data_IF_907539573215
#
_entry.id   IF_907539573215
#
_cell.length_a   1.000
_cell.length_b   1.000
_cell.length_c   1.000
_cell.angle_alpha   90.00
_cell.angle_beta   90.00
_cell.angle_gamma   90.00
#
_symmetry.space_group_name_H-M   'P 1'
#
loop_
_entity.id
_entity.type
_entity.pdbx_description
1 polymer ?
#
# COMPACT_ATOMS: atom_id res chain seq x y z
N UNK A 1 -19.97 -19.53 -5.19
CA UNK A 1 -19.81 -18.81 -4.01
C UNK A 1 -21.56 -17.78 -4.16
N UNK A 2 -21.34 -18.38 -2.30
CA UNK A 2 -22.58 -17.14 -1.91
C UNK A 2 -22.30 -16.41 -1.42
N UNK A 3 -22.64 -15.10 -2.10
CA UNK A 3 -22.14 -13.34 -2.45
C UNK A 3 -22.38 -13.22 -0.85
N UNK A 4 -21.55 -12.63 -0.34
CA UNK A 4 -21.37 -12.61 1.31
C UNK A 4 -21.80 -11.32 1.54
N UNK A 5 -22.76 -11.59 2.99
CA UNK A 5 -23.95 -10.22 3.34
C UNK A 5 -23.65 -9.51 4.78
N UNK A 6 -23.52 -8.57 4.77
CA UNK A 6 -23.53 -7.97 6.33
C UNK A 6 -24.96 -7.70 6.60
N UNK A 7 -25.62 -7.83 7.75
CA UNK A 7 -27.17 -7.10 8.41
C UNK A 7 -26.40 -5.78 9.17
N UNK A 8 -26.85 -5.23 8.99
CA UNK A 8 -26.76 -4.08 10.06
C UNK A 8 -28.34 -3.76 10.68
N UNK A 9 -28.17 -2.90 11.85
CA UNK A 9 -29.85 -2.58 12.35
C UNK A 9 -29.25 -1.14 13.31
N UNK A 10 -29.81 -0.22 12.28
CA UNK A 10 -29.70 1.55 12.94
C UNK A 10 -31.36 1.46 14.07
N UNK A 11 -30.40 1.73 14.56
CA UNK A 11 -31.40 2.53 16.29
C UNK A 11 -32.39 3.44 15.86
N UNK A 12 -32.01 4.58 14.75
CA UNK A 12 -32.48 5.52 14.81
C UNK A 12 -31.58 5.86 13.10
N UNK A 13 -32.17 6.55 12.29
CA UNK A 13 -31.86 7.09 11.35
C UNK A 13 -32.34 8.38 10.16
N UNK A 14 -32.14 9.10 9.24
CA UNK A 14 -32.35 10.33 9.05
C UNK A 14 -32.15 9.45 7.01
N UNK A 15 -32.68 10.15 5.98
CA UNK A 15 -32.87 9.65 5.10
C UNK A 15 -32.69 11.06 4.37
N UNK A 16 -31.80 11.14 3.03
CA UNK A 16 -31.29 12.65 2.05
C UNK A 16 -30.96 11.66 0.89
N UNK A 17 -31.40 11.97 -0.17
CA UNK A 17 -31.67 12.07 -1.32
C UNK A 17 -31.08 13.36 -2.28
N UNK A 18 -29.74 13.97 -1.79
CA UNK A 18 -29.50 15.38 -2.88
C UNK A 18 -28.98 14.86 -4.24
N UNK A 19 -27.82 13.83 -4.27
CA UNK A 19 -27.68 13.19 -5.68
C UNK A 19 -28.25 12.19 -6.31
N UNK A 20 -28.80 12.50 -7.71
CA UNK A 20 -29.87 11.63 -8.47
C UNK A 20 -29.50 10.00 -8.20
N UNK A 21 -27.89 10.19 -8.04
CA UNK A 21 -27.32 8.52 -7.73
C UNK A 21 -27.32 8.15 -6.33
N UNK A 22 -27.42 8.98 -5.34
CA UNK A 22 -26.93 8.86 -4.20
C UNK A 22 -27.87 8.46 -3.22
N UNK A 23 -28.52 7.64 -2.37
CA UNK A 23 -29.29 7.91 -1.21
C UNK A 23 -28.28 7.66 0.30
N UNK A 24 -28.20 8.61 0.72
CA UNK A 24 -27.28 8.90 1.72
C UNK A 24 -28.33 8.42 3.07
N UNK A 25 -27.99 7.79 4.56
CA UNK A 25 -28.48 7.46 5.42
C UNK A 25 -27.51 7.60 7.04
N UNK A 26 -27.86 8.30 7.28
CA UNK A 26 -27.69 8.68 8.80
C UNK A 26 -27.94 8.81 10.06
N UNK A 27 -27.41 7.24 11.08
CA UNK A 27 -27.98 6.76 11.80
C UNK A 27 -26.93 6.17 13.35
N UNK A 28 -27.61 5.64 14.02
CA UNK A 28 -26.98 5.21 15.44
C UNK A 28 -26.92 3.48 15.15
N UNK A 29 -25.50 3.07 15.26
CA UNK A 29 -25.54 1.45 15.04
C UNK A 29 -25.10 1.31 16.50
N UNK A 30 -25.99 0.24 16.73
CA UNK A 30 -25.39 -0.25 18.14
C UNK A 30 -24.16 -1.15 17.62
N UNK A 31 -23.35 -1.22 18.69
CA UNK A 31 -21.73 -1.43 18.95
C UNK A 31 -21.88 -3.19 18.47
N UNK A 32 -22.34 -3.70 18.50
CA UNK A 32 -22.59 -5.27 18.04
C UNK A 32 -22.36 -5.32 16.79
N UNK A 33 -23.16 -4.77 15.76
CA UNK A 33 -23.74 -5.21 14.75
C UNK A 33 -22.16 -4.83 13.99
N UNK A 34 -21.33 -4.20 15.01
CA UNK A 34 -19.93 -3.68 14.02
C UNK A 34 -19.24 -5.64 13.99
N UNK A 35 -19.50 -5.95 14.83
CA UNK A 35 -18.97 -7.57 14.43
C UNK A 35 -19.17 -7.96 13.26
N UNK A 36 -20.68 -7.90 12.81
CA UNK A 36 -20.56 -8.60 11.34
C UNK A 36 -19.80 -7.96 10.17
N UNK A 37 -19.86 -6.63 10.02
CA UNK A 37 -19.00 -5.57 9.66
C UNK A 37 -17.38 -5.69 9.36
N UNK A 38 -17.06 -5.96 10.49
CA UNK A 38 -15.34 -6.65 11.03
C UNK A 38 -15.15 -7.90 10.42
N UNK A 39 -16.12 -8.63 10.42
CA UNK A 39 -16.14 -10.42 10.03
C UNK A 39 -16.10 -10.55 8.71
N UNK A 40 -16.81 -9.61 7.48
CA UNK A 40 -16.81 -9.12 6.09
C UNK A 40 -15.88 -8.21 5.29
N UNK A 41 -15.64 -7.39 6.09
CA UNK A 41 -14.94 -6.68 5.17
C UNK A 41 -13.66 -6.12 5.68
N UNK A 42 -13.06 -5.77 4.77
CA UNK A 42 -11.18 -4.99 5.18
C UNK A 42 -11.59 -3.50 4.78
N UNK A 43 -10.51 -2.71 5.06
CA UNK A 43 -10.09 -1.61 4.64
C UNK A 43 -9.41 -1.27 3.11
N UNK A 44 -9.82 -1.87 2.69
CA UNK A 44 -9.52 -1.94 0.97
C UNK A 44 -9.91 -0.67 0.31
N UNK A 45 -11.48 -0.77 0.41
CA UNK A 45 -12.38 0.87 -0.14
C UNK A 45 -11.84 1.69 0.34
N UNK A 46 -10.86 1.63 1.94
CA UNK A 46 -10.40 2.86 2.41
C UNK A 46 -9.34 3.53 1.81
N UNK A 47 -8.76 4.07 1.45
CA UNK A 47 -7.31 4.66 1.19
C UNK A 47 -6.38 4.66 2.09
N UNK A 48 -6.68 4.50 3.56
CA UNK A 48 -5.43 4.08 4.41
C UNK A 48 -6.07 3.28 5.30
N UNK A 49 -5.08 2.26 5.59
CA UNK A 49 -4.50 1.28 6.35
C UNK A 49 -5.34 1.83 7.46
N UNK A 50 -5.39 1.42 8.89
CA UNK A 50 -5.51 1.86 10.26
C UNK A 50 -4.89 1.29 11.11
N UNK A 51 -4.13 2.35 11.65
CA UNK A 51 -3.20 1.98 12.58
C UNK A 51 -3.41 2.48 14.18
N UNK A 52 -3.28 1.32 15.20
CA UNK A 52 -2.63 1.81 17.16
C UNK A 52 -2.04 3.33 16.75
N UNK A 53 -2.36 4.16 17.50
CA UNK A 53 -2.03 5.40 18.02
C UNK A 53 -2.86 6.10 18.97
N UNK A 54 -2.85 7.53 19.27
CA UNK A 54 -3.45 8.30 19.91
C UNK A 54 -4.92 8.00 19.23
N UNK A 55 -4.86 8.64 18.58
CA UNK A 55 -6.15 8.66 18.08
C UNK A 55 -7.04 7.48 19.03
N UNK A 56 -6.60 6.37 18.11
CA UNK A 56 -7.35 5.03 18.59
C UNK A 56 -7.83 4.61 20.12
N UNK A 57 -6.45 5.36 20.75
CA UNK A 57 -6.51 5.20 22.16
C UNK A 57 -7.69 6.41 22.72
N UNK A 58 -7.73 7.41 22.31
CA UNK A 58 -8.95 8.25 22.92
C UNK A 58 -10.45 7.80 22.24
N UNK A 59 -10.30 7.21 21.23
CA UNK A 59 -11.77 6.61 20.85
C UNK A 59 -12.16 5.60 21.84
N UNK A 60 -11.26 4.56 22.44
CA UNK A 60 -11.56 3.27 22.93
C UNK A 60 -11.70 4.26 24.69
N UNK A 61 -11.21 5.50 25.01
CA UNK A 61 -11.63 5.77 26.37
C UNK A 61 -12.56 6.66 25.94
N UNK A 62 -13.02 7.15 25.15
CA UNK A 62 -14.00 7.65 24.96
C UNK A 62 -15.47 6.48 25.20
N UNK A 63 -14.90 5.58 24.51
CA UNK A 63 -16.40 4.62 24.55
C UNK A 63 -16.62 3.88 26.45
N UNK A 64 -14.92 3.83 27.10
CA UNK A 64 -14.89 3.49 28.69
C UNK A 64 -16.27 4.43 29.12
N UNK A 65 -16.13 5.65 29.07
CA UNK A 65 -16.51 6.89 29.29
C UNK A 65 -17.78 7.04 29.27
N UNK A 66 -18.11 6.34 28.04
CA UNK A 66 -19.74 6.12 27.40
C UNK A 66 -20.78 5.24 28.21
N UNK A 67 -19.78 4.08 28.44
CA UNK A 67 -20.47 2.70 29.29
C UNK A 67 -20.80 3.41 30.44
N UNK A 68 -20.12 3.89 31.21
CA UNK A 68 -19.64 4.41 32.56
C UNK A 68 -20.40 5.28 33.16
N UNK A 69 -21.27 6.04 31.91
CA UNK A 69 -21.94 7.59 31.61
C UNK A 69 -23.23 7.30 31.44
N UNK A 70 -24.21 7.71 32.08
CA UNK A 70 -25.91 7.84 31.48
C UNK A 70 -25.94 9.31 31.01
N UNK A 71 -24.68 9.97 30.02
CA UNK A 71 -24.95 10.76 28.95
C UNK A 71 -24.84 10.80 28.00
N UNK A 72 -24.19 8.82 27.22
CA UNK A 72 -24.40 9.23 26.10
C UNK A 72 -23.45 9.72 25.06
N UNK A 73 -22.67 10.11 25.44
CA UNK A 73 -21.88 11.24 24.14
C UNK A 73 -20.69 10.81 23.14
N UNK A 74 -20.83 9.48 23.43
CA UNK A 74 -19.93 8.77 22.68
C UNK A 74 -20.51 9.15 21.01
N UNK A 75 -21.48 8.99 20.34
CA UNK A 75 -21.74 9.30 19.00
C UNK A 75 -21.42 10.77 18.57
N UNK A 76 -21.26 11.98 19.69
CA UNK A 76 -20.98 12.78 19.21
C UNK A 76 -19.58 13.65 19.40
N UNK A 77 -18.82 12.46 20.01
CA UNK A 77 -17.19 12.47 19.89
C UNK A 77 -16.71 11.72 18.93
N UNK A 78 -17.13 11.23 18.11
CA UNK A 78 -16.59 10.59 16.80
C UNK A 78 -17.13 11.09 15.51
N UNK A 79 -16.79 10.61 14.52
CA UNK A 79 -16.99 10.94 13.12
C UNK A 79 -17.64 9.54 12.75
N UNK A 80 -17.47 8.16 13.48
CA UNK A 80 -18.06 7.36 12.98
C UNK A 80 -17.88 6.39 11.88
N UNK A 81 -18.41 5.65 11.16
CA UNK A 81 -18.40 4.80 10.23
C UNK A 81 -19.01 5.23 8.59
N UNK A 82 -18.39 5.56 7.85
CA UNK A 82 -18.80 5.69 6.29
C UNK A 82 -18.61 4.25 5.49
N UNK A 83 -19.98 3.74 5.54
CA UNK A 83 -20.07 2.62 4.64
C UNK A 83 -21.11 3.15 3.25
N UNK A 84 -20.63 2.10 2.04
CA UNK A 84 -21.11 2.21 1.36
C UNK A 84 -21.01 0.64 0.24
N UNK A 85 -22.39 0.16 -0.56
CA UNK A 85 -22.56 -0.92 -0.71
C UNK A 85 -23.65 -0.31 -2.30
N UNK A 86 -22.94 -1.10 -2.96
CA UNK A 86 -24.42 -0.85 -4.77
C UNK A 86 -25.38 -1.96 -4.60
N UNK A 87 -25.85 -3.04 -3.53
CA UNK A 87 -26.75 -4.03 -3.56
C UNK A 87 -27.21 -3.85 -1.83
N UNK A 88 -29.01 -3.84 -2.16
CA UNK A 88 -28.90 -3.79 -0.35
C UNK A 88 -30.06 -4.82 -0.57
N UNK A 89 -30.82 -4.92 0.70
CA UNK A 89 -32.18 -5.43 1.07
C UNK A 89 -32.69 -4.32 2.12
N UNK A 90 -33.72 -3.54 2.26
CA UNK A 90 -34.39 -3.45 3.22
C UNK A 90 -35.27 -4.63 4.08
N UNK A 91 -34.64 -4.69 5.25
CA UNK A 91 -35.25 -5.68 5.94
C UNK A 91 -35.81 -4.95 7.27
N UNK A 92 -36.97 -5.50 8.12
CA UNK A 92 -38.34 -4.96 9.12
C UNK A 92 -37.12 -4.76 10.23
N UNK A 93 -37.79 -3.52 11.07
CA UNK A 93 -37.06 -3.27 12.22
C UNK A 93 -35.77 -2.53 11.71
N UNK A 94 -36.11 -1.81 10.66
CA UNK A 94 -34.59 -0.38 10.45
C UNK A 94 -33.58 -1.21 10.10
N UNK A 95 -33.41 -2.74 9.63
CA UNK A 95 -32.10 -3.75 9.22
C UNK A 95 -32.10 -3.25 7.97
N UNK A 96 -30.83 -3.49 7.58
CA UNK A 96 -30.29 -3.42 6.08
C UNK A 96 -29.32 -4.53 5.95
N UNK A 97 -29.62 -5.77 4.97
CA UNK A 97 -28.67 -6.75 4.55
C UNK A 97 -27.90 -5.58 2.96
N UNK A 98 -26.60 -5.49 3.11
CA UNK A 98 -25.85 -5.02 2.49
C UNK A 98 -24.81 -6.13 1.64
N UNK A 99 -24.42 -6.00 0.33
CA UNK A 99 -23.71 -6.85 -0.20
C UNK A 99 -22.83 -5.90 -1.27
N UNK A 100 -21.34 -6.39 -0.91
CA UNK A 100 -20.35 -5.75 -1.71
C UNK A 100 -19.59 -6.54 -2.90
N UNK A 101 -20.49 -5.73 -4.13
CA UNK A 101 -20.04 -6.44 -5.40
C UNK A 101 -18.16 -6.08 -5.88
N UNK A 102 -18.07 -4.64 -5.64
CA UNK A 102 -16.45 -4.78 -5.79
C UNK A 102 -15.91 -4.00 -4.46
N UNK A 103 -15.09 -5.05 -3.71
CA UNK A 103 -14.52 -4.67 -2.18
C UNK A 103 -13.16 -3.51 -2.27
N UNK A 104 -12.80 -3.17 -3.66
CA UNK A 104 -12.07 -2.05 -4.33
C UNK A 104 -12.62 -0.73 -3.82
N UNK A 105 -13.84 -0.55 -4.21
CA UNK A 105 -14.91 0.90 -4.23
C UNK A 105 -16.29 0.42 -3.00
N UNK A 106 -16.28 -0.53 -2.62
CA UNK A 106 -17.43 -0.55 -1.46
C UNK A 106 -17.15 -0.96 -0.22
N UNK A 107 -17.70 -1.00 0.55
CA UNK A 107 -17.05 -1.06 2.26
C UNK A 107 -16.86 0.20 2.95
N UNK A 108 -15.90 -0.02 3.75
CA UNK A 108 -15.34 1.15 4.59
C UNK A 108 -14.67 2.18 3.72
N UNK A 109 -15.47 3.55 3.74
CA UNK A 109 -14.67 4.44 3.05
C UNK A 109 -13.74 5.10 3.74
N UNK A 110 -14.39 5.58 4.79
CA UNK A 110 -14.28 6.44 6.18
C UNK A 110 -14.18 5.71 7.53
N UNK A 111 -13.43 6.22 8.56
CA UNK A 111 -13.61 5.35 9.50
C UNK A 111 -12.89 4.42 10.19
N UNK A 112 -11.77 3.92 9.54
CA UNK A 112 -11.13 2.74 9.29
C UNK A 112 -10.40 3.15 10.95
N UNK A 113 -9.69 4.00 11.85
CA UNK A 113 -9.60 4.28 12.80
C UNK A 113 -10.85 3.98 13.88
N UNK A 114 -11.75 4.20 13.81
CA UNK A 114 -13.27 4.12 14.58
C UNK A 114 -13.13 2.70 14.51
N UNK A 115 -12.81 1.99 13.27
CA UNK A 115 -13.73 0.45 13.09
C UNK A 115 -12.48 -0.03 14.15
N UNK A 116 -11.19 0.17 13.89
CA UNK A 116 -10.09 -0.71 14.57
C UNK A 116 -10.53 -0.27 15.83
N UNK A 117 -10.59 0.59 16.51
CA UNK A 117 -10.30 0.94 18.08
C UNK A 117 -11.79 0.51 18.67
N UNK A 118 -13.32 0.07 17.57
CA UNK A 118 -13.74 -0.39 18.32
C UNK A 118 -13.66 -1.86 18.31
N UNK A 119 -13.30 -2.46 17.25
CA UNK A 119 -13.01 -4.07 17.02
C UNK A 119 -12.14 -4.33 18.23
N UNK A 120 -10.73 -3.24 18.55
CA UNK A 120 -9.85 -3.85 19.66
C UNK A 120 -10.35 -3.52 20.83
N UNK A 121 -11.62 -2.98 21.17
CA UNK A 121 -12.09 -3.00 22.25
C UNK A 121 -13.06 -4.20 22.62
N UNK A 122 -14.13 -4.67 21.56
CA UNK A 122 -15.14 -5.96 21.44
C UNK A 122 -13.56 -7.47 21.78
N UNK A 123 -12.70 -7.44 20.53
CA UNK A 123 -11.88 -8.46 21.05
C UNK A 123 -11.46 -8.39 22.68
N UNK A 124 -10.81 -7.21 22.93
CA UNK A 124 -10.24 -7.17 24.70
C UNK A 124 -10.82 -7.77 25.33
N UNK A 125 -12.62 -7.24 25.15
CA UNK A 125 -13.63 -7.98 26.26
C UNK A 125 -14.04 -8.73 25.90
N UNK A 126 -14.11 -9.52 24.78
CA UNK A 126 -13.95 -10.85 24.26
C UNK A 126 -13.45 -11.98 25.06
N UNK A 127 -12.05 -11.36 25.00
CA UNK A 127 -10.82 -12.18 25.38
C UNK A 127 -10.72 -11.87 26.95
N UNK A 128 -11.06 -11.45 27.16
CA UNK A 128 -11.63 -11.12 28.81
C UNK A 128 -13.49 -11.86 29.49
N UNK A 129 -13.84 -12.07 28.83
CA UNK A 129 -14.89 -13.47 28.68
C UNK A 129 -15.03 -14.75 28.56
N UNK A 130 -13.64 -14.88 27.86
CA UNK A 130 -12.94 -16.15 27.79
C UNK A 130 -11.69 -16.56 28.73
N UNK A 131 -11.37 -15.57 29.51
CA UNK A 131 -10.51 -16.07 30.48
C UNK A 131 -9.01 -15.75 30.08
N UNK A 132 -8.98 -15.71 28.86
CA UNK A 132 -8.05 -15.02 27.90
C UNK A 132 -7.09 -14.22 28.12
N UNK A 133 -5.74 -13.75 27.98
CA UNK A 133 -4.69 -12.82 28.20
C UNK A 133 -5.20 -12.11 27.10
N UNK A 134 -5.47 -9.99 27.34
CA UNK A 134 -5.31 -8.97 25.87
C UNK A 134 -4.49 -9.56 24.91
N UNK A 135 -5.09 -9.36 23.91
CA UNK A 135 -4.03 -9.32 22.43
C UNK A 135 -2.66 -8.51 22.80
N UNK A 136 -2.28 -8.84 22.35
CA UNK A 136 -0.58 -8.23 22.49
C UNK A 136 -0.67 -6.74 21.54
N UNK A 137 0.30 -5.80 21.59
CA UNK A 137 -0.36 -4.25 21.06
C UNK A 137 0.78 -5.09 19.35
N UNK A 138 1.51 -5.79 19.47
CA UNK A 138 2.37 -5.76 18.00
C UNK A 138 1.24 -6.63 16.82
N UNK A 139 0.34 -7.57 17.76
CA UNK A 139 -0.52 -8.45 16.92
C UNK A 139 -2.32 -7.49 16.93
N UNK A 140 -2.55 -6.74 16.96
CA UNK A 140 -3.16 -5.56 16.79
C UNK A 140 -2.89 -3.90 16.06
N UNK A 141 -1.23 -4.46 15.65
CA UNK A 141 -0.99 -2.52 16.05
C UNK A 141 -1.68 -2.08 14.44
N UNK A 142 -1.60 -2.63 13.44
CA UNK A 142 -1.97 -2.41 12.27
C UNK A 142 -3.05 -3.14 11.81
N UNK A 143 -4.18 -2.72 10.79
CA UNK A 143 -5.24 -3.31 10.31
C UNK A 143 -4.85 -5.10 10.15
N UNK A 144 -4.10 -4.69 9.30
CA UNK A 144 -3.96 -6.67 9.11
C UNK A 144 -3.54 -7.66 10.41
N UNK A 145 -2.58 -7.16 10.81
CA UNK A 145 -2.25 -8.15 12.40
C UNK A 145 -3.93 -8.36 12.92
N UNK A 146 -4.40 -6.99 13.56
CA UNK A 146 -5.49 -6.75 14.19
C UNK A 146 -6.40 -7.90 13.15
N UNK A 147 -6.80 -8.03 11.59
CA UNK A 147 -7.62 -9.09 10.90
C UNK A 147 -7.72 -10.28 11.40
N UNK A 148 -6.11 -10.62 11.19
CA UNK A 148 -5.23 -12.24 11.57
C UNK A 148 -6.16 -12.74 12.98
N UNK A 149 -5.42 -11.79 13.64
CA UNK A 149 -5.98 -11.67 15.35
C UNK A 149 -7.51 -12.06 15.77
N UNK A 150 -8.07 -11.25 15.15
CA UNK A 150 -9.90 -11.10 15.31
C UNK A 150 -10.32 -12.56 14.54
N UNK A 151 -10.07 -12.60 13.33
CA UNK A 151 -10.49 -14.31 12.97
C UNK A 151 -9.75 -15.52 13.64
N UNK A 152 -8.75 -15.26 13.89
CA UNK A 152 -8.13 -16.21 15.12
C UNK A 152 -8.86 -16.70 16.24
N UNK A 153 -9.32 -15.11 16.31
CA UNK A 153 -10.36 -15.27 18.11
C UNK A 153 -11.82 -15.21 17.94
N UNK A 154 -12.09 -15.87 16.25
CA UNK A 154 -13.79 -15.46 16.44
C UNK A 154 -14.58 -16.14 17.08
N UNK A 155 -14.28 -17.50 17.88
CA UNK A 155 -15.17 -18.39 18.44
C UNK A 155 -15.07 -18.06 19.91
N UNK A 156 -14.07 -16.95 20.70
CA UNK A 156 -14.20 -16.15 21.85
C UNK A 156 -15.48 -15.12 21.76
N UNK A 157 -15.03 -14.29 20.25
CA UNK A 157 -16.17 -13.13 20.36
C UNK A 157 -17.35 -13.52 19.82
N UNK A 158 -17.73 -14.73 19.05
CA UNK A 158 -19.03 -15.23 18.94
C UNK A 158 -19.74 -15.49 20.49
N UNK A 159 -19.19 -16.24 21.04
CA UNK A 159 -19.48 -16.75 22.65
C UNK A 159 -19.73 -15.66 23.06
N UNK A 160 -18.79 -14.25 23.28
CA UNK A 160 -19.02 -12.95 24.07
C UNK A 160 -20.42 -12.13 23.41
N UNK A 161 -20.23 -11.94 22.20
CA UNK A 161 -22.01 -11.68 21.75
C UNK A 161 -22.74 -12.39 21.82
N UNK A 162 -22.79 -13.99 22.36
CA UNK A 162 -24.18 -14.98 22.66
C UNK A 162 -24.43 -14.52 23.64
N UNK A 163 -24.00 -14.42 24.41
CA UNK A 163 -24.01 -13.89 26.13
C UNK A 163 -24.42 -12.70 26.45
N UNK A 164 -24.42 -11.52 25.87
CA UNK A 164 -24.52 -10.11 25.71
C UNK A 164 -26.54 -10.76 25.20
N UNK A 165 -26.44 -11.69 24.67
CA UNK A 165 -28.18 -11.65 24.12
C UNK A 165 -29.11 -11.77 25.37
N UNK A 166 -28.36 -13.07 26.63
CA UNK A 166 -28.86 -13.20 27.74
C UNK A 166 -28.88 -12.34 28.66
N UNK A 167 -29.83 -11.89 29.52
CA UNK A 167 -29.84 -10.91 30.60
C UNK A 167 -29.06 -11.08 31.75
N UNK A 168 -29.04 -12.49 31.72
CA UNK A 168 -28.34 -12.38 33.03
C UNK A 168 -27.10 -12.97 33.19
N UNK A 169 -26.64 -13.77 31.99
CA UNK A 169 -25.25 -13.38 31.54
C UNK A 169 -24.39 -11.95 31.49
N UNK A 170 -25.04 -11.44 30.95
CA UNK A 170 -24.73 -9.67 30.83
C UNK A 170 -24.70 -9.40 32.10
N UNK A 171 -25.68 -9.30 33.00
CA UNK A 171 -25.28 -9.01 34.22
C UNK A 171 -24.45 -9.64 35.01
N UNK A 172 -23.57 -10.97 34.69
CA UNK A 172 -22.74 -11.64 35.22
C UNK A 172 -21.29 -11.06 34.33
N UNK A 173 -21.48 -10.56 33.29
CA UNK A 173 -20.06 -10.06 32.20
C UNK A 173 -19.91 -8.74 33.31
N UNK A 174 -20.92 -7.87 32.82
CA UNK A 174 -20.55 -6.76 34.00
C UNK A 174 -20.08 -6.65 35.53
N UNK A 175 -20.15 -7.95 36.27
CA UNK A 175 -19.35 -8.06 37.61
C UNK A 175 -18.19 -8.02 37.89
N UNK A 176 -17.83 -8.45 36.18
CA UNK A 176 -16.50 -8.93 35.96
C UNK A 176 -15.92 -8.06 35.32
N UNK A 177 -16.70 -6.60 35.11
CA UNK A 177 -16.03 -5.52 34.58
C UNK A 177 -15.72 -5.75 33.18
N UNK A 178 -16.54 -6.41 32.64
CA UNK A 178 -16.63 -6.71 31.46
C UNK A 178 -17.65 -5.80 30.51
N UNK A 179 -17.25 -5.38 29.74
CA UNK A 179 -18.18 -4.15 28.43
C UNK A 179 -19.76 -5.07 28.02
N UNK A 180 -21.04 -4.22 28.15
CA UNK A 180 -21.84 -4.45 27.86
C UNK A 180 -22.28 -4.57 26.21
N UNK A 181 -21.37 -3.39 25.73
CA UNK A 181 -21.30 -3.47 24.70
C UNK A 181 -22.48 -2.32 24.25
N UNK A 182 -23.14 -1.30 25.50
CA UNK A 182 -24.37 -0.48 25.20
C UNK A 182 -23.81 1.04 24.77
N UNK A 183 -22.99 0.73 23.39
CA UNK A 183 -22.92 2.36 23.47
C UNK A 183 -23.15 2.32 21.70
N UNK A 184 -23.42 3.51 21.22
CA UNK A 184 -23.82 4.04 19.95
C UNK A 184 -22.78 4.26 18.63
N UNK A 185 -22.75 4.04 17.56
CA UNK A 185 -21.59 4.19 16.67
C UNK A 185 -22.06 5.15 15.50
N UNK A 186 -22.15 6.20 15.31
CA UNK A 186 -22.24 7.01 14.12
C UNK A 186 -21.88 6.55 12.80
N UNK A 187 -23.02 6.09 11.90
CA UNK A 187 -23.12 5.33 10.83
C UNK A 187 -23.69 6.09 9.80
N UNK A 188 -22.56 6.76 8.78
CA UNK A 188 -23.72 7.05 7.47
C UNK A 188 -23.18 5.89 6.39
N UNK A 189 -23.99 5.63 5.76
CA UNK A 189 -24.41 4.46 4.77
C UNK A 189 -24.96 5.39 3.56
N UNK A 190 -23.87 4.85 2.73
CA UNK A 190 -24.27 5.51 1.18
C UNK A 190 -24.94 4.08 0.17
N UNK A 191 -26.14 4.83 -0.24
CA UNK A 191 -26.82 3.31 -1.41
C UNK A 191 -26.97 4.04 -2.60
N UNK A 192 -27.01 2.65 -3.77
CA UNK A 192 -27.88 4.42 -4.91
C UNK A 192 -29.08 3.82 -4.80
N UNK A 193 -30.02 5.17 -5.25
CA UNK A 193 -31.59 5.73 -5.38
C UNK A 193 -31.91 4.31 -6.11
N UNK A 194 -31.51 3.90 -7.13
CA UNK A 194 -31.76 2.64 -7.40
C UNK A 194 -31.05 1.69 -8.25
N UNK A 195 -30.98 0.53 -7.50
CA UNK A 195 -30.21 -0.31 -7.72
C UNK A 195 -30.20 -1.35 -8.40
N UNK A 196 -31.22 -1.52 -9.20
CA UNK A 196 -32.19 -2.09 -10.64
C UNK A 196 -31.17 -1.88 -11.89
N UNK A 197 -31.00 -0.08 -11.33
CA UNK A 197 -30.49 0.49 -12.35
C UNK A 197 -29.33 0.63 -12.96
N UNK A 198 -28.39 -0.04 -14.02
CA UNK A 198 -27.02 -0.01 -14.19
C UNK A 198 -26.42 1.28 -14.26
N UNK A 199 -27.04 2.09 -14.79
CA UNK A 199 -26.56 3.70 -14.92
C UNK A 199 -26.30 4.83 -13.71
N UNK A 200 -27.37 3.92 -12.47
CA UNK A 200 -27.15 4.58 -11.60
C UNK A 200 -25.88 4.18 -10.78
N UNK A 201 -25.94 2.85 -11.04
CA UNK A 201 -25.27 2.35 -9.94
C UNK A 201 -23.76 2.77 -10.55
N UNK A 202 -23.33 2.38 -11.74
CA UNK A 202 -21.92 3.17 -12.49
C UNK A 202 -21.46 4.63 -11.93
N UNK A 203 -22.77 5.52 -11.57
CA UNK A 203 -22.71 6.72 -11.39
C UNK A 203 -22.85 6.80 -9.64
N UNK A 204 -23.03 6.24 -9.16
CA UNK A 204 -22.57 5.89 -7.90
C UNK A 204 -21.78 5.36 -6.75
N UNK A 205 -20.48 4.51 -7.82
CA UNK A 205 -19.69 3.45 -7.96
C UNK A 205 -18.83 5.14 -8.37
N UNK A 206 -18.87 5.80 -9.31
CA UNK A 206 -18.15 6.77 -9.54
C UNK A 206 -17.88 8.02 -9.13
N UNK A 207 -18.83 8.11 -7.78
CA UNK A 207 -18.77 8.89 -7.05
C UNK A 207 -18.14 8.62 -5.45
N UNK A 208 -17.90 7.50 -5.14
CA UNK A 208 -17.57 6.75 -4.50
C UNK A 208 -15.52 7.12 -4.28
N UNK A 209 -15.16 6.90 -4.88
CA UNK A 209 -13.59 7.44 -4.89
C UNK A 209 -13.54 9.14 -4.76
N UNK A 210 -14.24 9.76 -5.53
CA UNK A 210 -14.25 11.12 -4.95
C UNK A 210 -14.42 11.50 -3.64
N UNK A 211 -15.50 10.92 -3.19
CA UNK A 211 -16.18 11.17 -1.93
C UNK A 211 -15.12 10.35 -0.89
N UNK A 212 -14.79 9.85 -1.24
CA UNK A 212 -13.56 8.66 -0.40
C UNK A 212 -12.62 9.58 -0.15
N UNK A 213 -11.95 10.25 -1.13
CA UNK A 213 -10.74 10.91 -1.22
C UNK A 213 -10.48 12.37 -0.35
N UNK A 214 -11.97 12.98 -0.36
CA UNK A 214 -12.45 14.41 0.04
C UNK A 214 -12.95 13.91 1.91
N UNK A 215 -13.55 13.13 2.15
CA UNK A 215 -13.48 12.37 3.36
C UNK A 215 -12.24 12.57 4.47
N UNK A 216 -11.27 11.92 3.78
CA UNK A 216 -9.83 11.31 4.78
C UNK A 216 -8.85 12.56 4.52
N UNK A 217 -8.81 13.82 3.61
CA UNK A 217 -8.31 14.78 3.60
C UNK A 217 -8.19 16.02 4.59
N UNK A 218 -8.60 15.14 6.24
CA UNK A 218 -8.43 15.76 7.58
C UNK A 218 -6.50 15.92 7.86
N UNK A 219 -5.96 15.02 7.53
CA UNK A 219 -4.20 15.23 6.89
C UNK A 219 -4.55 14.94 5.21
N UNK A 220 -3.81 15.25 4.60
CA UNK A 220 -3.71 15.25 3.07
C UNK A 220 -3.25 13.77 2.97
N UNK A 221 -3.91 13.21 1.75
CA UNK A 221 -3.94 11.87 1.59
C UNK A 221 -2.55 12.14 0.65
N UNK A 222 -1.68 11.27 0.91
CA UNK A 222 -0.26 11.09 -0.39
C UNK A 222 -1.28 10.75 -1.44
N UNK A 223 -0.16 11.41 -2.87
CA UNK A 223 -0.77 11.37 -3.68
C UNK A 223 -0.52 9.64 -4.07
N UNK A 224 0.24 9.23 -4.14
CA UNK A 224 0.60 7.46 -4.21
C UNK A 224 -0.48 6.72 -3.74
N UNK A 225 -1.27 7.53 -2.30
CA UNK A 225 -2.41 6.75 -2.05
C UNK A 225 -3.68 6.67 -2.98
N UNK A 226 -3.73 8.14 -3.28
CA UNK A 226 -4.56 8.31 -4.00
C UNK A 226 -4.43 7.85 -5.93
N UNK A 227 -3.76 7.46 -5.89
CA UNK A 227 -3.12 6.81 -7.36
C UNK A 227 -3.17 5.34 -6.97
N UNK A 228 -3.16 4.44 -6.30
CA UNK A 228 -3.58 3.39 -6.11
C UNK A 228 -5.08 2.90 -5.65
N UNK A 229 -6.19 3.87 -5.21
CA UNK A 229 -7.52 4.10 -5.33
C UNK A 229 -7.64 4.49 -7.14
N UNK A 230 -6.93 4.90 -7.66
CA UNK A 230 -7.33 4.91 -9.06
C UNK A 230 -6.59 3.91 -10.08
N UNK A 231 -6.24 2.96 -9.66
CA UNK A 231 -5.87 1.66 -10.09
C UNK A 231 -4.20 1.96 -11.30
N UNK A 232 -3.36 3.16 -10.60
CA UNK A 232 -2.41 3.37 -11.52
C UNK A 232 -1.65 2.30 -11.03
N UNK A 233 -1.37 1.52 -10.27
CA UNK A 233 -0.47 0.53 -9.48
C UNK A 233 -1.05 -0.42 -10.24
N UNK A 234 -2.30 -1.34 -10.65
CA UNK A 234 -2.44 -2.48 -10.90
C UNK A 234 -1.60 -2.90 -11.48
N UNK A 235 -1.09 -2.60 -12.56
CA UNK A 235 -0.31 -3.37 -13.73
C UNK A 235 1.14 -3.88 -12.98
N UNK A 236 1.78 -2.79 -12.28
CA UNK A 236 2.97 -2.67 -12.08
C UNK A 236 2.56 -3.84 -10.79
N UNK A 237 1.61 -3.70 -9.91
CA UNK A 237 1.45 -4.84 -8.79
C UNK A 237 1.22 -6.11 -9.36
N UNK A 238 0.41 -6.51 -10.80
CA UNK A 238 -0.05 -7.82 -11.25
C UNK A 238 1.60 -8.26 -12.33
N UNK A 239 2.09 -7.20 -12.09
CA UNK A 239 3.95 -7.99 -12.72
C UNK A 239 4.87 -8.45 -11.83
N UNK A 240 4.89 -7.87 -10.43
CA UNK A 240 5.28 -8.14 -9.56
C UNK A 240 4.85 -9.69 -9.27
N UNK A 241 3.48 -9.73 -8.80
CA UNK A 241 2.54 -10.96 -8.73
C UNK A 241 3.10 -12.45 -9.85
N UNK A 242 3.01 -11.41 -11.09
CA UNK A 242 3.51 -12.65 -11.59
C UNK A 242 4.77 -13.29 -11.88
N UNK A 243 5.83 -12.13 -11.32
CA UNK A 243 7.20 -12.74 -11.35
C UNK A 243 7.47 -13.49 -10.07
N UNK A 244 7.11 -13.03 -9.01
CA UNK A 244 7.16 -13.56 -7.23
C UNK A 244 6.06 -13.21 -6.58
N UNK A 245 5.26 -13.81 -6.59
CA UNK A 245 3.91 -13.66 -5.04
C UNK A 245 4.21 -13.27 -4.12
N UNK A 246 5.82 -14.26 -3.60
CA UNK A 246 6.25 -13.86 -2.16
C UNK A 246 6.74 -12.52 -1.85
N UNK A 247 7.18 -12.30 -3.00
CA UNK A 247 7.74 -10.49 -3.02
C UNK A 247 6.79 -9.59 -2.85
N UNK A 248 5.57 -9.50 -4.44
CA UNK A 248 4.81 -8.87 -4.35
C UNK A 248 3.45 -8.47 -2.99
N UNK A 249 3.41 -9.63 -2.28
CA UNK A 249 3.44 -8.97 -0.93
C UNK A 249 3.82 -8.29 -0.18
N UNK A 250 5.27 -8.53 0.13
CA UNK A 250 6.43 -7.68 0.76
C UNK A 250 5.88 -5.89 0.38
N UNK A 251 5.12 -5.80 -0.97
CA UNK A 251 4.92 -4.07 -1.96
C UNK A 251 3.88 -3.87 -0.45
N UNK A 252 4.34 -2.00 -0.33
CA UNK A 252 3.56 -1.45 0.55
C UNK A 252 3.21 0.04 -0.66
N UNK A 253 1.45 -0.01 -0.44
CA UNK A 253 1.03 0.43 -1.89
C UNK A 253 0.22 1.85 -1.44
N UNK A 254 -0.27 1.37 -0.20
CA UNK A 254 -0.80 2.48 0.56
C UNK A 254 -0.47 2.72 2.08
N UNK A 255 -0.78 3.82 2.64
CA UNK A 255 -0.45 4.39 3.54
C UNK A 255 -0.72 3.79 5.07
N UNK A 256 0.61 2.85 5.97
CA UNK A 256 0.18 2.13 7.13
C UNK A 256 0.20 0.49 6.53
N UNK A 257 0.52 -0.05 5.08
CA UNK A 257 0.49 -1.64 4.78
C UNK A 257 1.13 -2.13 6.16
N UNK A 258 2.60 -1.57 6.29
CA UNK A 258 3.27 -2.50 7.27
C UNK A 258 3.96 -3.12 6.73
N UNK A 259 3.83 -3.19 5.41
CA UNK A 259 4.57 -4.10 4.29
C UNK A 259 6.39 -2.76 3.94
N UNK A 260 7.22 -4.19 3.76
CA UNK A 260 8.71 -3.87 3.57
C UNK A 260 9.49 -2.82 3.08
N UNK A 261 8.90 -3.33 1.57
CA UNK A 261 9.28 -2.70 0.35
C UNK A 261 8.14 -1.37 0.16
N UNK A 262 8.70 -0.28 0.28
CA UNK A 262 8.01 0.78 -0.28
C UNK A 262 7.79 0.94 -1.90
N UNK A 263 6.61 1.06 -2.56
CA UNK A 263 6.24 1.30 -3.75
C UNK A 263 6.96 1.67 -4.49
N UNK A 264 7.38 3.13 -3.65
CA UNK A 264 8.25 4.69 -4.52
C UNK A 264 9.42 4.22 -4.66
N UNK A 265 9.87 3.17 -4.33
CA UNK A 265 11.11 2.41 -4.51
C UNK A 265 11.36 1.90 -5.78
N UNK A 266 10.50 1.29 -6.41
CA UNK A 266 10.06 0.47 -7.01
C UNK A 266 9.70 1.25 -8.36
N UNK A 267 9.11 2.51 -8.01
CA UNK A 267 8.83 3.30 -9.02
C UNK A 267 9.89 4.04 -9.55
N UNK A 268 10.93 3.98 -8.49
CA UNK A 268 12.16 4.99 -8.64
C UNK A 268 12.88 4.40 -9.75
N UNK A 269 12.76 3.03 -9.49
CA UNK A 269 13.50 2.24 -10.22
C UNK A 269 12.65 1.84 -11.68
N UNK A 270 11.88 1.82 -11.91
CA UNK A 270 11.11 1.64 -13.44
C UNK A 270 11.74 2.94 -14.24
N UNK A 271 11.60 3.47 -13.71
CA UNK A 271 12.12 5.23 -14.58
C UNK A 271 13.29 4.40 -15.09
N UNK A 272 14.00 3.82 -15.05
CA UNK A 272 15.29 3.49 -15.62
C UNK A 272 14.67 2.87 -17.02
N UNK A 273 14.09 1.99 -17.44
CA UNK A 273 13.24 1.40 -18.06
C UNK A 273 12.42 2.60 -18.89
N UNK A 274 11.25 3.65 -18.50
CA UNK A 274 10.40 4.45 -18.60
C UNK A 274 10.79 5.53 -19.31
N UNK A 275 11.79 5.94 -19.00
CA UNK A 275 13.17 6.74 -19.84
C UNK A 275 13.25 6.40 -21.12
N UNK A 276 12.93 5.23 -21.69
CA UNK A 276 13.25 4.47 -22.94
C UNK A 276 12.14 4.62 -23.82
N UNK A 277 11.04 5.15 -22.97
CA UNK A 277 9.62 5.23 -23.76
C UNK A 277 9.14 6.31 -25.22
N UNK A 278 8.86 6.49 -26.05
CA UNK A 278 8.88 7.61 -26.66
C UNK A 278 7.77 8.75 -26.53
N UNK A 279 7.43 8.60 -25.04
CA UNK A 279 6.67 9.52 -24.39
C UNK A 279 6.84 10.32 -23.71
N UNK A 280 8.33 10.20 -22.95
CA UNK A 280 9.20 10.56 -22.38
C UNK A 280 10.47 10.75 -23.03
N UNK A 281 10.80 10.53 -24.31
CA UNK A 281 12.51 10.33 -24.89
C UNK A 281 12.28 10.49 -26.82
N UNK A 282 11.63 11.20 -26.82
CA UNK A 282 11.07 12.16 -28.32
C UNK A 282 10.67 13.47 -28.71
N UNK A 283 10.60 13.91 -29.83
CA UNK A 283 10.13 15.75 -29.88
C UNK A 283 8.85 15.76 -29.92
N UNK A 284 7.72 14.38 -29.07
CA UNK A 284 6.01 14.80 -29.28
C UNK A 284 6.28 14.25 -27.98
N UNK A 285 6.98 14.17 -26.70
CA UNK A 285 7.04 13.31 -25.63
C UNK A 285 5.66 14.20 -24.65
N UNK A 286 5.45 13.34 -23.59
CA UNK A 286 4.20 13.62 -22.79
C UNK A 286 4.58 14.55 -21.78
N UNK A 287 6.02 13.81 -21.40
CA UNK A 287 6.93 14.79 -20.22
C UNK A 287 7.96 14.25 -20.60
N UNK A 288 8.47 15.39 -19.21
CA UNK A 288 10.08 14.71 -19.01
C UNK A 288 10.63 13.92 -18.04
N UNK A 289 11.33 13.11 -18.04
CA UNK A 289 11.40 11.93 -17.59
C UNK A 289 11.96 12.48 -16.22
N UNK A 290 12.29 12.08 -15.00
CA UNK A 290 13.05 12.87 -13.77
C UNK A 290 14.63 12.37 -14.60
N UNK A 291 15.38 13.16 -13.45
CA UNK A 291 17.09 12.86 -13.43
C UNK A 291 17.35 11.48 -13.18
N UNK A 292 18.20 11.03 -13.79
CA UNK A 292 18.74 9.67 -13.30
C UNK A 292 19.48 9.75 -11.68
N UNK A 293 19.88 10.74 -11.27
CA UNK A 293 19.90 11.34 -9.73
C UNK A 293 18.58 11.15 -8.95
N UNK A 294 17.61 11.59 -9.41
CA UNK A 294 16.21 11.38 -9.07
C UNK A 294 15.76 10.05 -8.36
N UNK A 295 16.23 8.90 -9.31
CA UNK A 295 16.04 7.76 -8.72
C UNK A 295 16.44 6.93 -6.89
N UNK A 296 17.74 7.91 -6.84
CA UNK A 296 18.29 7.55 -5.71
C UNK A 296 17.72 8.70 -4.47
N UNK A 297 17.94 9.70 -4.95
CA UNK A 297 17.64 11.46 -3.90
C UNK A 297 16.03 11.58 -4.07
N UNK A 298 15.34 11.14 -4.87
CA UNK A 298 14.23 11.94 -5.42
C UNK A 298 12.90 11.08 -5.85
N UNK A 299 12.91 9.92 -4.62
CA UNK A 299 11.91 9.32 -5.17
C UNK A 299 10.44 9.67 -4.72
N UNK A 300 10.20 10.64 -4.57
CA UNK A 300 8.89 11.25 -4.50
C UNK A 300 8.27 12.16 -5.73
N UNK A 301 9.71 12.66 -6.11
CA UNK A 301 9.53 13.37 -7.42
C UNK A 301 9.53 12.47 -8.69
N UNK A 302 9.53 11.00 -8.76
CA UNK A 302 9.51 10.09 -9.33
C UNK A 302 8.69 9.47 -9.78
N UNK A 303 7.58 9.40 -7.94
CA UNK A 303 6.23 8.99 -8.32
C UNK A 303 5.44 10.24 -8.70
N UNK A 304 5.75 11.36 -8.45
CA UNK A 304 4.70 12.46 -9.01
C UNK A 304 4.71 12.43 -10.90
N UNK A 305 5.93 12.06 -11.32
CA UNK A 305 5.99 11.96 -12.77
C UNK A 305 5.90 10.78 -13.07
N UNK A 306 5.75 9.78 -12.63
CA UNK A 306 5.15 8.60 -12.72
C UNK A 306 3.44 8.32 -13.21
N UNK A 307 2.99 8.96 -11.79
CA UNK A 307 1.50 9.72 -12.16
C UNK A 307 0.70 10.71 -13.06
N UNK A 308 1.81 11.37 -13.50
CA UNK A 308 1.40 12.47 -14.45
C UNK A 308 1.82 11.40 -15.59
N UNK A 309 2.26 10.99 -15.80
CA UNK A 309 2.57 9.62 -17.19
C UNK A 309 1.55 9.21 -16.84
N UNK A 310 1.15 8.06 -16.13
CA UNK A 310 -0.51 7.11 -15.62
C UNK A 310 -1.61 7.48 -15.88
N UNK A 311 -1.78 8.96 -15.69
CA UNK A 311 -2.93 9.62 -16.01
C UNK A 311 -3.57 10.40 -17.38
N UNK A 312 -2.23 10.17 -17.98
CA UNK A 312 -2.79 10.85 -19.51
C UNK A 312 -3.65 9.64 -20.06
N UNK A 313 -4.77 10.11 -21.21
CA UNK A 313 -5.40 9.03 -21.69
C UNK A 313 -4.97 8.51 -23.07
N UNK A 314 -3.42 8.50 -23.08
CA UNK A 314 -2.99 7.84 -24.14
C UNK A 314 -2.30 6.54 -23.13
N UNK A 315 -2.04 6.44 -21.93
CA UNK A 315 -1.43 5.47 -21.31
C UNK A 315 -2.36 4.37 -20.75
N UNK A 316 -3.00 5.27 -19.58
CA UNK A 316 -4.28 4.59 -19.50
C UNK A 316 -5.76 5.42 -19.44
N UNK A 317 -6.95 4.13 -19.86
CA UNK A 317 -7.99 4.21 -19.97
C UNK A 317 -8.91 4.08 -18.58
N UNK A 318 -9.91 5.09 -18.31
CA UNK A 318 -11.40 4.56 -17.22
C UNK A 318 -12.00 3.31 -17.47
N UNK A 319 -12.47 2.64 -16.68
CA UNK A 319 -13.18 1.33 -17.08
C UNK A 319 -14.32 1.52 -16.13
N UNK A 320 -15.36 1.83 -16.85
CA UNK A 320 -16.42 1.81 -15.96
C UNK A 320 -16.61 2.56 -14.84
N UNK A 321 -15.60 2.89 -14.17
CA UNK A 321 -15.58 3.82 -12.77
C UNK A 321 -14.61 4.87 -12.69
N UNK A 322 -13.87 5.05 -11.80
CA UNK A 322 -13.34 6.43 -11.32
C UNK A 322 -11.19 5.41 -11.28
N UNK A 323 -11.91 4.31 -11.45
CA UNK A 323 -10.24 3.30 -12.11
C UNK A 323 -9.73 3.65 -13.18
N UNK A 324 -8.62 3.25 -13.79
CA UNK A 324 -7.97 3.22 -14.56
C UNK A 324 -6.82 2.11 -15.06
N UNK A 325 -6.96 1.57 -16.57
CA UNK A 325 -6.16 0.42 -16.58
C UNK A 325 -5.08 1.14 -17.68
N UNK A 326 -4.07 0.38 -17.71
CA UNK A 326 -3.07 0.34 -18.79
C UNK A 326 -3.23 -0.05 -19.84
N UNK A 327 -3.03 0.59 -21.04
CA UNK A 327 -3.40 0.00 -21.99
C UNK A 327 -1.94 0.07 -23.33
N UNK A 328 -1.11 0.95 -22.74
CA UNK A 328 0.02 1.38 -23.95
C UNK A 328 0.59 0.41 -23.82
N UNK A 329 1.11 -0.49 -25.01
CA UNK A 329 2.22 -1.71 -25.14
C UNK A 329 2.91 -1.22 -24.68
N UNK A 330 3.80 0.12 -25.12
CA UNK A 330 5.67 0.67 -25.00
C UNK A 330 5.92 0.92 -22.98
N UNK A 331 4.79 1.44 -22.48
CA UNK A 331 4.81 1.60 -21.16
C UNK A 331 4.61 0.63 -20.58
N UNK A 332 4.26 -0.62 -20.84
CA UNK A 332 3.86 -2.18 -20.24
C UNK A 332 4.65 -2.72 -21.08
N UNK A 333 5.30 -2.75 -21.90
CA UNK A 333 6.69 -3.71 -21.74
C UNK A 333 8.33 -2.57 -21.04
N UNK A 334 8.27 -1.26 -21.07
CA UNK A 334 8.73 -0.75 -19.77
C UNK A 334 8.46 -1.25 -18.78
N UNK A 335 7.72 -1.34 -18.15
CA UNK A 335 7.63 -1.88 -16.67
C UNK A 335 7.72 -3.21 -16.52
N UNK A 336 7.58 -4.49 -17.57
CA UNK A 336 7.91 -5.59 -17.43
C UNK A 336 9.40 -5.92 -17.65
N UNK A 337 9.89 -4.92 -18.21
CA UNK A 337 11.57 -5.26 -17.85
C UNK A 337 12.41 -4.15 -16.71
N UNK A 338 11.24 -3.37 -15.82
CA UNK A 338 11.48 -2.83 -14.40
C UNK A 338 11.28 -4.03 -13.46
N UNK A 339 10.94 -4.91 -13.64
CA UNK A 339 10.33 -5.69 -12.73
C UNK A 339 11.52 -6.70 -12.22
N UNK A 340 12.82 -6.76 -13.48
CA UNK A 340 13.64 -7.39 -13.04
C UNK A 340 14.89 -6.10 -12.26
N UNK A 341 14.87 -5.15 -12.14
CA UNK A 341 15.80 -4.20 -11.13
C UNK A 341 15.50 -4.52 -9.85
N UNK A 342 14.35 -4.76 -8.84
CA UNK A 342 14.94 -5.00 -7.54
C UNK A 342 16.25 -6.39 -7.06
N UNK A 343 15.80 -7.60 -8.06
CA UNK A 343 17.06 -8.12 -8.20
C UNK A 343 18.07 -8.32 -8.53
N UNK A 344 17.83 -7.59 -9.72
CA UNK A 344 19.56 -6.76 -10.52
C UNK A 344 20.37 -5.99 -9.52
N UNK A 345 19.38 -5.45 -8.40
CA UNK A 345 19.83 -4.53 -7.80
C UNK A 345 20.91 -5.14 -6.47
N UNK A 346 20.31 -6.11 -5.89
CA UNK A 346 20.32 -6.94 -4.88
C UNK A 346 21.48 -8.00 -5.29
N UNK A 347 21.51 -8.27 -6.80
CA UNK A 347 22.92 -8.96 -7.23
C UNK A 347 23.82 -8.54 -7.09
N UNK A 348 23.96 -7.12 -7.95
CA UNK A 348 24.83 -6.37 -8.24
C UNK A 348 25.16 -5.90 -6.51
N UNK A 349 24.54 -5.70 -5.67
CA UNK A 349 25.01 -4.82 -4.34
C UNK A 349 25.43 -6.35 -3.70
N UNK A 350 25.49 -7.70 -3.72
CA UNK A 350 26.39 -8.72 -3.11
C UNK A 350 27.57 -9.08 -3.76
N UNK A 351 27.64 -8.64 -5.42
CA UNK A 351 29.08 -8.90 -5.66
C UNK A 351 29.69 -7.73 -5.51
N UNK A 352 29.02 -6.62 -5.56
CA UNK A 352 30.18 -5.60 -5.48
C UNK A 352 31.17 -5.42 -4.59
N UNK A 353 31.03 -5.70 -3.43
CA UNK A 353 32.66 -5.65 -2.48
C UNK A 353 34.24 -6.16 -3.02
N UNK A 354 33.30 -7.80 -3.77
CA UNK A 354 34.65 -8.61 -4.03
C UNK A 354 34.87 -8.35 -5.67
N UNK A 355 34.30 -7.47 -6.39
CA UNK A 355 34.98 -6.08 -7.70
C UNK A 355 35.76 -5.39 -6.81
N UNK A 356 34.99 -4.38 -6.28
CA UNK A 356 35.88 -3.57 -6.05
C UNK A 356 37.43 -3.91 -4.77
N UNK A 357 37.09 -4.97 -4.33
CA UNK A 357 38.45 -5.37 -3.62
C UNK A 357 39.67 -6.31 -4.98
N UNK A 358 39.15 -5.95 -6.38
CA UNK A 358 40.42 -6.35 -7.68
C UNK A 358 41.58 -5.20 -7.36
N UNK A 359 41.21 -4.12 -7.27
CA UNK A 359 41.47 -2.66 -6.77
C UNK A 359 41.69 -2.31 -5.54
N UNK A 360 41.63 -2.25 -4.38
CA UNK A 360 41.45 -1.68 -3.30
C UNK A 360 41.03 -2.68 -2.11
N UNK A 361 40.99 -2.22 -0.38
CA UNK A 361 40.15 -3.06 0.24
C UNK A 361 38.90 -2.35 0.79
N UNK A 362 37.76 -3.17 0.58
CA UNK A 362 36.45 -2.22 0.50
C UNK A 362 35.94 -2.59 1.70
N UNK A 363 36.44 -3.24 2.46
CA UNK A 363 36.29 -3.19 4.04
C UNK A 363 36.99 -2.02 4.88
N UNK A 364 37.84 -1.34 4.29
CA UNK A 364 38.60 -0.34 4.59
C UNK A 364 37.93 1.53 4.61
N UNK A 365 36.81 0.96 3.69
CA UNK A 365 35.83 2.72 3.37
C UNK A 365 35.81 2.57 4.74
N UNK A 366 35.73 4.30 5.01
CA UNK A 366 35.02 4.58 5.65
C UNK A 366 33.50 4.64 6.18
N UNK A 367 32.78 4.85 4.87
CA UNK A 367 31.49 4.63 5.16
C UNK A 367 31.07 3.27 5.29
N UNK A 368 31.99 2.12 4.15
CA UNK A 368 31.47 0.60 4.73
C UNK A 368 31.50 0.53 6.47
N UNK A 369 32.68 0.75 6.92
CA UNK A 369 32.68 0.69 8.43
C UNK A 369 31.61 1.08 9.24
N UNK A 370 31.20 2.49 9.05
CA UNK A 370 29.96 2.98 9.60
C UNK A 370 28.74 2.11 9.28
N UNK A 371 28.52 1.40 8.63
CA UNK A 371 27.76 0.57 7.96
C UNK A 371 27.27 -0.85 9.47
N UNK A 372 28.61 -1.04 9.51
CA UNK A 372 29.02 -3.02 10.06
C UNK A 372 28.45 -2.61 11.42
N UNK A 373 27.66 -4.09 11.66
CA UNK A 373 27.32 -3.99 12.52
C UNK A 373 27.98 -5.04 13.51
N UNK A 374 27.72 -5.56 14.58
CA UNK A 374 28.13 -6.36 15.85
C UNK A 374 28.27 -7.88 15.53
N UNK A 375 27.04 -8.02 14.57
CA UNK A 375 26.72 -9.33 14.80
C UNK A 375 26.78 -9.71 13.13
N UNK A 376 27.46 -9.05 12.23
CA UNK A 376 27.89 -9.25 11.19
C UNK A 376 26.31 -9.66 10.30
N UNK A 377 25.63 -9.52 10.75
CA UNK A 377 24.02 -10.09 9.57
C UNK A 377 24.07 -8.98 9.18
N UNK A 378 24.20 -9.17 6.88
CA UNK A 378 23.50 -8.09 6.48
C UNK A 378 22.52 -9.00 5.61
N UNK A 379 21.80 -7.78 5.04
CA UNK A 379 20.61 -8.53 3.94
C UNK A 379 20.48 -7.43 2.95
N UNK A 380 20.43 -8.12 2.09
CA UNK A 380 20.15 -7.72 0.60
C UNK A 380 18.35 -6.22 0.84
N UNK A 381 18.49 -4.91 0.12
CA UNK A 381 17.58 -4.26 0.50
C UNK A 381 16.31 -4.78 -0.21
N UNK A 382 15.78 -5.34 -1.08
CA UNK A 382 15.14 -5.80 -1.90
C UNK A 382 14.27 -6.84 -1.66
N UNK A 383 15.25 -8.39 -1.39
CA UNK A 383 15.03 -10.06 -1.20
C UNK A 383 15.59 -10.47 -0.09
N UNK A 384 15.64 -9.35 0.96
CA UNK A 384 16.31 -9.67 2.30
C UNK A 384 16.53 -11.18 2.20
N UNK A 385 18.08 -10.90 1.09
CA UNK A 385 18.80 -12.31 1.41
C UNK A 385 20.30 -12.08 2.01
N UNK A 386 20.94 -13.01 2.54
CA UNK A 386 22.56 -12.66 3.51
C UNK A 386 23.26 -12.20 2.57
N UNK A 387 23.77 -11.34 3.10
CA UNK A 387 25.13 -10.61 2.18
C UNK A 387 26.19 -10.31 3.07
N UNK A 388 27.76 -10.51 2.73
CA UNK A 388 28.46 -10.99 3.39
C UNK A 388 29.12 -9.68 4.20
N UNK A 389 29.47 -8.33 3.42
CA UNK A 389 29.02 -6.90 3.58
C UNK A 389 27.89 -6.11 3.43
N UNK A 390 27.65 -4.80 4.41
CA UNK A 390 27.04 -4.09 3.75
C UNK A 390 28.00 -2.97 2.69
N UNK A 391 26.59 -2.78 1.79
CA UNK A 391 26.62 -1.38 0.92
C UNK A 391 26.34 -0.53 1.02
N UNK A 392 26.91 0.94 0.84
CA UNK A 392 26.20 1.94 0.63
C UNK A 392 25.26 2.50 -0.49
N UNK A 393 24.21 2.56 -0.55
CA UNK A 393 22.81 2.75 -1.89
C UNK A 393 23.37 3.07 -2.72
N UNK A 394 24.48 4.55 -2.11
CA UNK A 394 24.43 5.62 -3.09
C UNK A 394 25.89 4.95 -4.57
N UNK A 395 26.21 4.04 -3.84
CA UNK A 395 27.11 3.04 -4.17
C UNK A 395 26.83 2.76 -5.77
N UNK A 396 25.77 1.91 -5.38
CA UNK A 396 24.38 0.86 -6.08
C UNK A 396 23.73 1.57 -7.09
N UNK A 397 22.96 2.57 -6.41
CA UNK A 397 22.16 3.50 -7.45
C UNK A 397 22.79 3.90 -8.68
N UNK A 398 23.59 4.33 -9.28
CA UNK A 398 24.68 4.48 -10.41
C UNK A 398 24.84 3.35 -11.40
N UNK A 399 24.91 2.10 -10.61
CA UNK A 399 25.24 1.10 -12.08
C UNK A 399 23.89 0.19 -12.18
N UNK A 400 23.14 0.45 -11.00
CA UNK A 400 21.69 0.09 -11.66
C UNK A 400 21.13 0.43 -12.54
N UNK A 401 21.27 2.11 -12.78
CA UNK A 401 20.68 2.86 -14.18
C UNK A 401 22.22 2.15 -15.09
N UNK A 402 22.95 2.07 -14.99
CA UNK A 402 23.85 1.99 -16.23
C UNK A 402 23.61 0.81 -16.85
N UNK A 403 22.70 0.09 -16.33
CA UNK A 403 21.51 -0.87 -17.20
C UNK A 403 21.00 -0.63 -17.99
N UNK A 404 20.24 0.38 -17.88
CA UNK A 404 20.00 1.25 -19.42
C UNK A 404 20.83 0.77 -20.36
N UNK A 405 21.69 0.96 -20.44
CA UNK A 405 22.83 0.77 -21.60
C UNK A 405 22.61 -0.44 -22.34
N UNK A 406 22.13 -1.59 -21.68
CA UNK A 406 21.70 -3.13 -22.24
C UNK A 406 19.90 -2.92 -22.35
N UNK A 407 19.52 -2.24 -22.19
CA UNK A 407 17.86 -2.22 -22.79
C UNK A 407 18.17 -1.60 -24.28
N UNK A 408 16.72 -1.64 -25.14
CA UNK A 408 17.12 -1.36 -26.11
C UNK A 408 15.40 -1.15 -26.47
N UNK A 409 15.41 0.00 -27.89
CA UNK A 409 13.90 -0.02 -27.99
C UNK A 409 13.89 -0.64 -29.36
N UNK A 410 12.37 -1.76 -29.40
CA UNK A 410 12.52 -2.66 -30.55
C UNK A 410 12.10 -1.23 -31.68
N UNK A 411 12.33 -1.15 -32.98
CA UNK A 411 12.06 -0.43 -33.88
C UNK A 411 10.67 -0.69 -34.53
N UNK A 412 10.22 -2.05 -34.71
CA UNK A 412 9.21 -2.43 -35.13
C UNK A 412 7.83 -2.07 -34.39
N UNK A 413 8.00 -2.40 -33.28
CA UNK A 413 6.84 -2.28 -32.40
C UNK A 413 6.92 -1.39 -31.49
N UNK A 414 7.94 -0.42 -30.50
CA UNK A 414 8.26 0.32 -29.73
C UNK A 414 8.47 -0.26 -28.83
N UNK A 415 8.42 -1.52 -27.95
CA UNK A 415 8.56 -2.28 -27.17
C UNK A 415 10.17 -1.79 -26.57
N UNK A 416 9.96 -1.34 -24.81
CA UNK A 416 10.97 -1.71 -24.42
C UNK A 416 11.70 -3.06 -23.95
N UNK A 417 12.93 -3.54 -24.22
CA UNK A 417 13.41 -4.83 -23.72
C UNK A 417 14.48 -4.93 -23.32
N UNK A 418 15.21 -5.81 -22.63
CA UNK A 418 16.66 -6.18 -22.75
C UNK A 418 17.03 -6.60 -23.71
N UNK A 419 18.54 -6.02 -24.35
CA UNK A 419 19.11 -6.23 -25.87
C UNK A 419 20.03 -7.62 -24.96
N UNK A 420 20.00 -8.08 -24.20
CA UNK A 420 21.06 -9.54 -23.50
C UNK A 420 20.16 -9.57 -22.22
N UNK A 421 20.35 -11.11 -22.23
CA UNK A 421 20.19 -11.45 -20.09
C UNK A 421 20.35 -10.56 -19.33
N UNK A 422 19.67 -10.35 -18.56
CA UNK A 422 20.72 -8.58 -17.83
C UNK A 422 21.37 -10.04 -16.33
N UNK A 423 20.67 -11.26 -16.13
CA UNK A 423 21.44 -12.06 -15.05
C UNK A 423 22.96 -12.16 -15.58
N UNK A 424 22.48 -12.93 -16.78
CA UNK A 424 24.12 -13.51 -17.15
C UNK A 424 25.21 -12.52 -17.43
N UNK A 425 24.74 -11.06 -17.91
CA UNK A 425 25.32 -10.18 -18.13
C UNK A 425 25.75 -9.46 -17.33
N UNK A 426 25.31 -9.21 -15.94
CA UNK A 426 25.43 -8.80 -14.60
C UNK A 426 26.75 -9.98 -13.94
N UNK A 427 26.71 -11.23 -14.70
CA UNK A 427 27.79 -12.63 -14.01
C UNK A 427 29.15 -12.11 -15.03
N UNK A 428 29.34 -11.86 -15.81
CA UNK A 428 30.37 -11.75 -16.87
C UNK A 428 31.70 -10.67 -16.50
N UNK A 429 32.48 -11.29 -16.55
CA UNK A 429 34.13 -10.57 -16.53
C UNK A 429 33.77 -9.11 -16.62
N UNK A 430 33.27 -8.88 -18.44
CA UNK A 430 32.86 -7.86 -18.96
C UNK A 430 32.07 -6.25 -17.92
N UNK A 431 31.01 -7.01 -17.25
CA UNK A 431 30.67 -6.20 -16.31
C UNK A 431 31.60 -6.35 -15.01
N UNK A 432 32.32 -6.99 -14.68
CA UNK A 432 33.24 -6.96 -13.03
C UNK A 432 33.99 -5.90 -13.94
N UNK A 433 34.88 -5.95 -15.20
CA UNK A 433 35.43 -4.74 -15.08
C UNK A 433 35.09 -3.00 -15.54
N UNK A 434 33.52 -3.28 -15.88
CA UNK A 434 32.58 -2.27 -15.62
C UNK A 434 32.69 -1.43 -14.28
N UNK A 435 32.33 -2.14 -13.14
CA UNK A 435 32.13 -1.86 -11.90
C UNK A 435 33.57 -1.30 -11.43
N UNK A 436 34.75 -1.90 -12.26
CA UNK A 436 36.21 -1.64 -11.56
C UNK A 436 36.58 -0.01 -12.04
N UNK A 437 35.94 0.12 -13.52
CA UNK A 437 36.48 1.46 -14.07
C UNK A 437 34.91 2.58 -13.03
N UNK A 438 34.16 2.14 -13.06
CA UNK A 438 32.99 2.62 -11.86
C UNK A 438 33.64 2.86 -10.73
N UNK A 439 34.56 2.64 -9.83
CA UNK A 439 34.36 2.09 -8.65
C UNK A 439 35.70 3.65 -8.80
N UNK A 440 36.40 4.21 -9.97
CA UNK A 440 36.96 5.45 -9.89
C UNK A 440 36.65 6.68 -9.45
N UNK A 441 35.15 6.75 -10.07
CA UNK A 441 34.26 7.76 -9.64
C UNK A 441 33.69 7.70 -8.03
N UNK A 442 33.71 6.58 -7.30
CA UNK A 442 33.61 6.65 -5.63
C UNK A 442 35.19 7.13 -5.08
N UNK A 443 36.34 6.33 -5.85
CA UNK A 443 37.49 7.15 -5.00
C UNK A 443 37.58 9.12 -5.40
N UNK A 444 37.25 9.54 -6.57
CA UNK A 444 36.74 10.59 -6.97
C UNK A 444 36.14 11.72 -5.76
N UNK A 445 34.78 11.20 -5.31
CA UNK A 445 33.69 11.53 -4.35
C UNK A 445 34.17 11.61 -2.78
N UNK A 446 35.89 11.25 -2.79
CA UNK A 446 36.37 11.10 -1.18
C UNK A 446 35.37 9.20 -0.65
N UNK A 447 35.13 8.38 -1.25
CA UNK A 447 34.24 7.38 -0.85
C UNK A 447 32.84 7.70 0.15
N UNK A 448 32.63 8.98 -0.16
CA UNK A 448 31.26 9.41 0.15
C UNK A 448 29.81 8.75 -0.70
N UNK A 449 28.91 7.64 0.09
CA UNK A 449 28.05 7.63 -0.93
C UNK A 449 26.83 8.65 -1.29
N UNK A 450 26.70 9.91 -0.41
CA UNK A 450 25.73 10.61 -0.52
C UNK A 450 26.32 11.46 -1.76
N UNK A 451 27.94 11.93 -1.83
CA UNK A 451 28.38 12.37 -2.97
C UNK A 451 28.21 11.89 -4.48
N UNK A 452 28.47 10.35 -4.34
CA UNK A 452 28.10 9.68 -5.80
C UNK A 452 26.70 9.51 -5.79
N UNK A 453 26.07 9.15 -4.74
CA UNK A 453 24.74 8.68 -5.42
C UNK A 453 23.71 9.95 -5.81
N UNK A 454 24.48 11.12 -5.30
CA UNK A 454 23.71 12.42 -5.51
C UNK A 454 24.38 13.52 -6.49
N UNK A 455 25.58 12.61 -7.10
CA UNK A 455 26.42 13.57 -8.36
C UNK A 455 26.01 12.38 -9.26
N UNK A 456 25.51 13.23 -10.93
CA UNK A 456 25.45 13.19 -12.24
C UNK A 456 26.28 12.20 -13.06
N UNK A 457 27.34 12.77 -13.10
CA UNK A 457 28.57 12.27 -13.44
C UNK A 457 28.78 10.81 -12.75
N UNK A 458 28.16 10.26 -11.84
CA UNK A 458 28.22 8.98 -11.32
C UNK A 458 27.37 8.02 -12.49
N UNK A 459 26.23 8.48 -12.62
CA UNK A 459 25.66 8.01 -13.48
C UNK A 459 25.94 7.26 -14.53
N UNK A 460 26.53 8.79 -15.61
CA UNK A 460 27.06 8.80 -16.89
C UNK A 460 28.17 7.83 -16.91
N UNK A 461 28.89 7.84 -15.96
CA UNK A 461 30.51 7.33 -16.03
C UNK A 461 29.89 5.68 -15.97
N UNK A 462 28.90 5.55 -14.93
CA UNK A 462 28.69 4.04 -14.97
C UNK A 462 28.02 3.09 -16.20
N UNK A 463 26.66 4.20 -16.93
CA UNK A 463 25.97 3.94 -18.37
C UNK A 463 26.98 3.12 -18.94
N UNK A 464 28.42 4.64 -19.06
CA UNK A 464 29.53 4.68 -19.98
C UNK A 464 30.07 3.20 -20.24
N UNK A 465 30.63 2.87 -18.50
CA UNK A 465 31.54 1.74 -18.70
C UNK A 465 30.59 0.88 -18.88
N UNK A 466 29.13 0.44 -18.15
CA UNK A 466 28.53 -0.50 -18.69
C UNK A 466 28.53 -0.91 -20.31
N UNK A 467 27.97 0.32 -20.92
CA UNK A 467 27.68 0.74 -22.69
C UNK A 467 29.09 -0.34 -23.04
N UNK A 468 30.01 0.20 -22.47
CA UNK A 468 31.24 -0.56 -23.33
C UNK A 468 31.48 -1.96 -22.74
N UNK A 469 31.18 -2.58 -21.68
CA UNK A 469 31.40 -3.79 -21.31
C UNK A 469 30.34 -4.63 -22.25
N UNK A 470 28.87 -4.16 -22.57
CA UNK A 470 27.79 -5.00 -23.36
C UNK A 470 28.71 -4.57 -24.88
N UNK A 471 29.54 -3.98 -25.31
CA UNK A 471 29.94 -4.31 -26.72
C UNK A 471 31.40 -4.53 -26.90
N UNK A 472 32.73 -5.02 -25.54
CA UNK A 472 33.07 -6.15 -25.59
C UNK A 472 32.69 -7.41 -26.12
#
# INVERSE_FOLDING_TARGET
>A
MAKSSVTIRLKEFSEQTINPNIRRIIGLLPARFIVGIIDELDLEANPRNSRLGSVTSGIIDSIRQDEDSSARLFPFKTKGILLAASSYVELDRKRFELTFEDRHTEGILDGGHNTLAIGVYILTQAKKAAGKPSPKKKDIQIWENFKQTWNDSRADIESYIEKLREKKEREELAKDGISQLDFLVPLELLLPTDQDNELCVEGFRKSLLEICDARNNNAQLTQGTKANQEGLFDTMRALFEEKDPEFAEQISWKTNDGNRIDSRSLVALSWISLSLTHWVNSGEKLLEAPSAVSIYSGKEKCLERYLDLMRHDEITKACGSSRRELYDPCVLSALKTAVDLPWLYDAIYRMFPSRYNKIGSYGRISAVKGLMNKRNEYVTPFLNQPADQPVPDGFIYPLIYGLRAIMRVNSENGRVEWATNPYTFIESSAFANAVVQYCGVIQQSDYDPQKVGKGAFSYTSAENAIKLAYMS
#
